data_IF_633374122911
#
_entry.id   IF_633374122911
#
_cell.length_a   1.000
_cell.length_b   1.000
_cell.length_c   1.000
_cell.angle_alpha   90.00
_cell.angle_beta   90.00
_cell.angle_gamma   90.00
#
_symmetry.space_group_name_H-M   'P 1'
#
loop_
_entity.id
_entity.type
_entity.pdbx_description
1 polymer ?
#
# COMPACT_ATOMS: atom_id res chain seq x y z
N UNK A 1 -6.70 -10.29 19.46
CA UNK A 1 -6.28 -10.96 18.76
C UNK A 1 -4.69 -10.25 17.82
N UNK A 2 -4.49 -8.85 17.88
CA UNK A 2 -3.55 -8.53 17.37
C UNK A 2 -2.13 -8.65 18.91
N UNK A 3 -2.37 -8.68 20.32
CA UNK A 3 -1.70 -9.33 21.09
C UNK A 3 -0.80 -10.59 20.81
N UNK A 4 -1.91 -11.08 19.64
CA UNK A 4 -0.58 -12.47 19.38
C UNK A 4 0.64 -12.37 18.70
N UNK A 5 0.61 -11.13 17.70
CA UNK A 5 1.46 -10.61 16.92
C UNK A 5 2.50 -10.95 18.15
N UNK A 6 3.93 -11.10 17.39
CA UNK A 6 5.16 -10.90 18.47
C UNK A 6 5.66 -9.71 18.61
N UNK A 7 6.49 -9.39 19.64
CA UNK A 7 7.34 -8.11 19.66
C UNK A 7 8.09 -7.83 18.33
N UNK A 8 8.48 -8.67 17.76
CA UNK A 8 9.56 -8.67 16.95
C UNK A 8 8.89 -8.28 15.67
N UNK A 9 7.91 -8.85 15.59
CA UNK A 9 7.85 -8.69 14.28
C UNK A 9 6.79 -7.36 14.37
N UNK A 10 6.44 -6.50 15.19
CA UNK A 10 5.70 -5.29 15.46
C UNK A 10 6.87 -4.48 14.73
N UNK A 11 8.03 -4.45 15.58
CA UNK A 11 9.63 -3.94 15.58
C UNK A 11 10.14 -4.34 14.04
N UNK A 12 9.73 -5.18 13.46
CA UNK A 12 10.57 -5.30 12.36
C UNK A 12 10.20 -4.38 11.31
N UNK A 13 8.49 -4.83 11.10
CA UNK A 13 7.33 -3.94 10.24
C UNK A 13 7.47 -2.28 10.64
N UNK A 14 8.01 -2.13 11.85
CA UNK A 14 8.07 -0.67 11.87
C UNK A 14 9.58 0.16 11.87
N UNK A 15 10.20 -0.63 11.93
CA UNK A 15 12.15 -0.02 11.41
C UNK A 15 11.85 -0.65 9.45
N UNK A 16 10.85 -1.44 9.11
CA UNK A 16 11.16 -1.54 6.99
C UNK A 16 10.63 -0.09 6.84
N UNK A 17 8.92 0.38 7.86
CA UNK A 17 8.82 1.78 7.43
C UNK A 17 9.45 3.02 7.83
N UNK A 18 10.53 2.80 9.03
CA UNK A 18 11.56 4.04 9.34
C UNK A 18 12.39 3.38 7.93
N UNK A 19 12.88 2.83 7.65
CA UNK A 19 13.97 2.99 6.41
C UNK A 19 13.44 3.16 4.83
N UNK A 20 11.87 2.15 4.96
CA UNK A 20 12.01 2.68 3.88
C UNK A 20 10.65 3.89 3.13
N UNK A 21 10.66 4.39 4.12
CA UNK A 21 10.15 6.43 3.93
C UNK A 21 11.44 7.22 4.38
N UNK A 22 12.14 7.05 5.18
CA UNK A 22 13.49 7.63 5.85
C UNK A 22 14.52 7.93 5.12
N UNK A 23 15.75 6.94 5.52
CA UNK A 23 16.69 6.91 5.20
C UNK A 23 17.06 7.00 3.50
N UNK A 24 16.41 5.48 3.42
CA UNK A 24 16.27 4.82 2.22
C UNK A 24 15.84 5.74 1.02
N UNK A 25 15.29 6.42 1.12
CA UNK A 25 13.87 6.91 0.35
C UNK A 25 14.91 8.58 0.06
N UNK A 26 15.20 9.36 1.30
CA UNK A 26 15.61 10.20 0.88
C UNK A 26 17.35 9.84 0.20
N UNK A 27 17.75 8.86 0.39
CA UNK A 27 19.56 8.41 -0.40
C UNK A 27 19.13 8.65 -1.94
N UNK A 28 17.48 7.45 -2.48
CA UNK A 28 17.33 7.28 -3.85
C UNK A 28 16.85 9.12 -4.46
N UNK A 29 16.56 9.67 -3.63
CA UNK A 29 15.42 10.86 -4.04
C UNK A 29 16.44 11.85 -4.71
N UNK A 30 17.39 11.58 -3.65
CA UNK A 30 18.71 12.11 -4.20
C UNK A 30 19.62 11.83 -5.52
N UNK A 31 19.78 10.61 -5.57
CA UNK A 31 20.24 10.04 -6.86
C UNK A 31 19.61 10.14 -7.67
N UNK A 32 18.31 9.94 -7.77
CA UNK A 32 17.41 10.13 -9.50
C UNK A 32 17.29 10.85 -10.41
N UNK A 33 17.45 12.01 -9.25
CA UNK A 33 17.95 13.89 -9.73
C UNK A 33 16.59 13.94 -11.20
N UNK A 34 15.58 13.58 -11.27
CA UNK A 34 14.92 13.77 -12.59
C UNK A 34 14.01 15.31 -12.15
N UNK A 35 13.26 15.59 -13.79
CA UNK A 35 13.14 16.63 -13.86
C UNK A 35 11.92 16.74 -13.12
N UNK A 36 10.75 15.84 -13.13
CA UNK A 36 9.44 15.86 -12.22
C UNK A 36 9.94 14.37 -11.37
N UNK A 37 9.02 14.63 -10.08
CA UNK A 37 9.05 13.64 -9.10
C UNK A 37 7.88 12.80 -8.90
N UNK A 38 7.35 12.22 -10.27
CA UNK A 38 6.08 11.24 -9.88
C UNK A 38 6.31 10.08 -9.23
N UNK A 39 7.65 9.82 -9.16
CA UNK A 39 8.19 8.62 -8.46
C UNK A 39 8.31 8.55 -6.78
N UNK A 40 8.11 9.58 -6.61
CA UNK A 40 7.82 9.90 -5.10
C UNK A 40 6.58 9.31 -4.48
N UNK A 41 5.80 9.51 -5.44
CA UNK A 41 4.76 8.42 -4.61
C UNK A 41 4.78 7.35 -4.35
N UNK A 42 5.58 6.55 -5.58
CA UNK A 42 5.55 5.02 -5.36
C UNK A 42 6.41 4.24 -5.04
N UNK A 43 7.89 5.18 -5.23
CA UNK A 43 9.11 4.47 -4.62
C UNK A 43 8.98 4.19 -3.27
N UNK A 44 8.70 5.23 -2.34
CA UNK A 44 8.42 4.96 -0.90
C UNK A 44 8.19 3.63 -0.44
N UNK A 45 6.87 3.14 -1.08
CA UNK A 45 6.20 2.31 -1.00
C UNK A 45 7.02 0.79 -1.36
N UNK A 46 7.50 1.16 -2.80
CA UNK A 46 8.30 -0.47 -3.14
C UNK A 46 10.17 -0.62 -2.49
N UNK A 47 10.39 0.09 -1.73
CA UNK A 47 11.47 0.15 -0.56
C UNK A 47 11.14 -0.50 0.49
N UNK A 48 9.70 0.09 0.96
CA UNK A 48 9.30 -0.27 2.25
C UNK A 48 8.75 -1.84 1.97
N UNK A 49 8.41 -2.18 1.05
CA UNK A 49 8.32 -3.92 0.37
C UNK A 49 9.22 -4.37 0.25
N UNK A 50 10.28 -4.05 -0.24
CA UNK A 50 11.35 -4.80 -0.50
C UNK A 50 12.24 -5.07 1.27
N UNK A 51 12.30 -4.22 1.60
CA UNK A 51 12.58 -4.44 3.19
C UNK A 51 11.92 -5.43 4.12
N UNK A 52 10.40 -5.53 3.82
CA UNK A 52 9.34 -6.60 4.53
C UNK A 52 9.70 -7.76 3.77
N UNK A 53 9.56 -7.61 2.82
CA UNK A 53 9.94 -9.23 2.14
C UNK A 53 11.50 -9.49 2.52
N UNK A 54 12.46 -8.84 2.62
CA UNK A 54 13.96 -9.11 3.05
C UNK A 54 13.90 -10.14 3.92
N UNK A 55 12.86 -10.19 5.15
CA UNK A 55 13.28 -10.53 6.26
C UNK A 55 11.93 -11.63 6.39
N UNK A 56 11.13 -11.77 5.39
CA UNK A 56 10.13 -13.14 5.51
C UNK A 56 10.70 -14.42 5.50
N UNK A 57 10.56 -15.25 6.24
CA UNK A 57 11.11 -16.22 6.59
C UNK A 57 9.81 -17.75 6.64
N UNK A 58 9.84 -18.73 7.11
CA UNK A 58 9.24 -19.76 7.25
C UNK A 58 7.90 -19.41 7.70
N UNK A 59 7.68 -18.75 8.77
CA UNK A 59 6.75 -17.82 9.18
C UNK A 59 5.80 -17.16 9.19
N UNK A 60 6.78 -16.26 8.28
CA UNK A 60 6.26 -14.89 7.80
C UNK A 60 5.76 -15.11 6.12
N UNK A 61 5.20 -15.33 5.95
CA UNK A 61 4.83 -15.69 4.41
C UNK A 61 4.36 -14.05 3.10
N UNK A 62 4.53 -14.08 2.09
CA UNK A 62 4.27 -13.24 1.56
C UNK A 62 3.73 -13.29 -0.22
N UNK A 63 3.02 -12.55 -0.14
CA UNK A 63 2.34 -13.07 -2.42
C UNK A 63 2.04 -11.24 -2.48
N UNK A 64 2.54 -11.02 -3.99
CA UNK A 64 2.56 -9.92 -4.44
C UNK A 64 1.44 -9.82 -5.64
N UNK A 65 0.42 -9.23 -5.25
CA UNK A 65 -0.87 -9.32 -6.44
C UNK A 65 -1.27 -8.00 -6.86
N UNK A 66 -1.43 -7.97 -8.57
CA UNK A 66 -1.70 -6.50 -9.45
C UNK A 66 -3.08 -6.34 -8.99
N UNK A 67 -2.87 -5.37 -8.67
CA UNK A 67 -4.31 -4.49 -8.78
C UNK A 67 -4.53 -3.09 -9.68
N UNK A 68 -4.80 -3.06 -10.97
CA UNK A 68 -4.64 -2.21 -11.65
C UNK A 68 -3.40 -1.90 -12.18
N UNK A 69 -3.08 -0.63 -12.06
CA UNK A 69 -1.81 -0.28 -12.05
C UNK A 69 -1.10 -0.14 -10.85
N UNK A 70 -1.35 -0.92 -9.83
CA UNK A 70 -0.57 -0.64 -8.09
C UNK A 70 -0.54 -2.53 -8.08
N UNK A 71 0.59 -2.85 -7.80
CA UNK A 71 1.11 -4.68 -6.68
C UNK A 71 0.82 -3.64 -5.05
N UNK A 72 0.08 -4.92 -4.85
CA UNK A 72 -0.18 -5.44 -3.51
C UNK A 72 0.32 -6.12 -3.16
N UNK A 73 1.39 -5.78 -1.52
CA UNK A 73 1.72 -6.59 -0.72
C UNK A 73 0.76 -7.01 -0.04
N UNK A 74 1.36 -8.69 0.11
CA UNK A 74 0.23 -9.42 1.77
C UNK A 74 1.00 -10.06 1.71
N UNK A 75 1.34 -9.63 3.62
CA UNK A 75 1.91 -10.66 4.41
C UNK A 75 1.40 -11.34 4.67
N UNK A 76 1.72 -12.87 5.32
CA UNK A 76 0.45 -13.69 6.15
C UNK A 76 1.97 -14.51 7.37
N UNK A 77 1.70 -14.18 8.31
CA UNK A 77 1.90 -14.58 10.13
C UNK A 77 1.50 -16.01 10.57
N UNK A 78 1.96 -16.85 10.35
CA UNK A 78 1.12 -18.60 10.80
C UNK A 78 1.49 -18.82 12.04
N UNK A 79 2.51 -17.64 13.13
CA UNK A 79 2.10 -17.92 14.39
C UNK A 79 0.57 -16.60 14.51
N UNK A 80 0.52 -15.91 14.03
CA UNK A 80 -0.92 -15.12 14.72
C UNK A 80 -2.33 -15.21 13.65
N UNK A 81 -1.42 -16.32 12.41
CA UNK A 81 -2.48 -16.46 11.59
C UNK A 81 -3.58 -15.24 10.91
N UNK A 82 -2.60 -13.73 10.82
CA UNK A 82 -3.25 -12.83 10.51
C UNK A 82 -2.26 -12.46 9.12
N UNK A 83 -3.13 -12.03 8.54
CA UNK A 83 -2.65 -11.67 6.48
C UNK A 83 -3.19 -9.90 6.78
N UNK A 84 -1.63 -9.45 6.68
CA UNK A 84 -0.98 -7.79 6.72
C UNK A 84 -1.63 -7.22 5.02
N UNK A 85 -2.02 -6.38 5.70
CA UNK A 85 -1.64 -5.14 4.55
C UNK A 85 -1.47 -3.38 4.98
N UNK A 86 -0.60 -2.90 4.20
CA UNK A 86 0.12 -1.65 4.64
C UNK A 86 -0.96 -0.32 3.93
N UNK A 87 -0.87 0.54 4.63
CA UNK A 87 -1.67 1.94 3.32
C UNK A 87 -1.42 3.31 4.42
N UNK A 88 -1.87 4.32 3.78
CA UNK A 88 -1.63 5.56 4.67
C UNK A 88 -2.95 5.78 5.51
N UNK A 89 -2.91 6.03 6.67
CA UNK A 89 -3.74 6.17 7.89
C UNK A 89 -5.25 7.21 6.76
N UNK A 90 -4.74 8.37 5.80
CA UNK A 90 -5.63 9.16 5.19
C UNK A 90 -6.46 8.13 3.91
N UNK A 91 -5.61 7.22 3.45
CA UNK A 91 -6.18 6.35 2.41
C UNK A 91 -7.47 5.05 3.45
N UNK A 92 -6.85 4.73 4.37
CA UNK A 92 -8.04 4.34 5.15
C UNK A 92 -9.08 5.20 5.50
N UNK A 93 -9.05 5.70 6.13
CA UNK A 93 -9.90 6.95 6.16
C UNK A 93 -10.81 7.26 4.98
N UNK A 94 -10.12 7.36 3.71
CA UNK A 94 -11.24 7.82 2.77
C UNK A 94 -12.02 6.36 2.30
N UNK A 95 -11.27 5.53 2.48
CA UNK A 95 -12.03 4.15 2.05
C UNK A 95 -13.74 3.95 2.72
N UNK A 96 -12.94 3.92 4.25
CA UNK A 96 -13.99 3.85 5.54
C UNK A 96 -15.33 5.14 5.22
N UNK A 97 -14.85 5.81 4.74
CA UNK A 97 -15.74 7.27 4.62
C UNK A 97 -17.07 7.57 2.95
N UNK A 98 -16.26 6.87 2.26
CA UNK A 98 -16.45 6.35 1.00
C UNK A 98 -17.45 5.23 0.65
N UNK A 99 -18.66 5.49 1.15
CA UNK A 99 -19.74 4.82 0.13
C UNK A 99 -20.37 4.64 -0.74
N UNK A 100 -19.76 5.28 -1.72
CA UNK A 100 -20.53 5.50 -2.76
C UNK A 100 -19.48 5.43 -3.87
N UNK A 101 -18.75 4.24 -3.51
CA UNK A 101 -17.65 3.68 -4.97
C UNK A 101 -18.58 2.69 -5.86
N UNK A 102 -18.02 2.79 -6.54
CA UNK A 102 -18.43 1.63 -7.94
C UNK A 102 -17.89 0.48 -8.16
N UNK A 103 -16.67 0.61 -7.45
CA UNK A 103 -15.52 -0.58 -7.67
C UNK A 103 -15.02 -0.88 -5.86
N UNK A 104 -14.90 -2.36 -5.80
CA UNK A 104 -14.62 -2.44 -4.44
C UNK A 104 -13.06 -2.71 -4.47
N UNK A 105 -13.12 -1.71 -3.35
CA UNK A 105 -11.53 -1.45 -2.67
C UNK A 105 -10.66 -3.28 -2.47
N UNK A 106 -9.60 -3.29 -2.69
CA UNK A 106 -8.71 -4.28 -1.65
C UNK A 106 -9.28 -4.87 -0.11
N UNK A 107 -9.65 -3.36 0.52
CA UNK A 107 -10.00 -3.51 1.68
C UNK A 107 -11.48 -4.52 1.83
N UNK A 108 -12.27 -3.69 1.43
CA UNK A 108 -14.01 -4.38 1.12
C UNK A 108 -13.68 -5.67 0.99
N UNK A 109 -12.82 -5.94 0.24
CA UNK A 109 -12.99 -7.69 -0.11
C UNK A 109 -12.06 -8.53 0.78
N UNK A 110 -11.01 -7.87 1.29
CA UNK A 110 -10.04 -8.65 2.53
C UNK A 110 -10.66 -8.46 3.55
N UNK A 111 -12.06 -7.70 4.03
CA UNK A 111 -12.35 -7.67 5.01
C UNK A 111 -13.47 -8.68 5.24
N UNK A 112 -13.64 -10.40 4.29
CA UNK A 112 -14.66 -11.02 4.21
C UNK A 112 -13.48 -12.16 5.36
N UNK A 113 -12.19 -11.58 4.97
CA UNK A 113 -11.62 -12.88 6.04
C UNK A 113 -12.28 -12.81 7.67
N UNK A 114 -12.86 -11.36 7.64
CA UNK A 114 -13.08 -10.92 9.35
C UNK A 114 -14.94 -11.32 9.31
N UNK A 115 -14.97 -11.90 8.44
CA UNK A 115 -16.81 -12.24 8.68
C UNK A 115 -17.01 -13.20 10.19
N UNK A 116 -18.31 -12.93 11.07
CA UNK A 116 -17.88 -13.04 12.28
C UNK A 116 -17.74 -12.78 13.11
N UNK A 117 -16.43 -11.71 13.24
CA UNK A 117 -16.08 -10.65 14.46
C UNK A 117 -17.06 -9.41 14.16
N UNK A 118 -17.48 -9.48 15.61
CA UNK A 118 -18.14 -8.17 16.15
C UNK A 118 -17.57 -6.56 16.18
N UNK A 119 -18.12 -5.68 16.03
CA UNK A 119 -17.48 -4.56 15.66
C UNK A 119 -17.47 -3.90 17.02
N UNK A 120 -16.75 -3.38 17.55
CA UNK A 120 -17.43 -2.34 19.04
C UNK A 120 -17.87 -0.99 18.79
N UNK A 121 -17.99 -0.53 17.02
CA UNK A 121 -18.55 0.47 17.02
C UNK A 121 -19.87 0.21 16.12
N UNK A 122 -20.95 -0.08 16.49
CA UNK A 122 -22.28 0.09 15.40
C UNK A 122 -21.81 0.98 14.63
N UNK A 123 -21.65 1.10 13.06
CA UNK A 123 -21.88 2.26 12.12
C UNK A 123 -23.62 2.44 12.41
N UNK A 124 -23.71 3.80 12.89
CA UNK A 124 -25.50 3.30 12.78
C UNK A 124 -25.88 3.79 11.40
N UNK A 125 -26.45 2.29 10.87
CA UNK A 125 -27.19 2.41 9.84
C UNK A 125 -28.27 2.73 9.52
N UNK A 126 -28.95 3.67 8.82
CA UNK A 126 -30.05 4.38 8.80
C UNK A 126 -31.43 3.17 8.45
N UNK A 127 -32.38 2.73 9.25
CA UNK A 127 -33.13 1.74 8.81
C UNK A 127 -33.68 1.80 7.19
N UNK A 128 -33.62 0.77 6.52
CA UNK A 128 -34.17 1.44 5.24
C UNK A 128 -32.86 1.53 4.26
N UNK A 129 -31.89 2.07 4.63
CA UNK A 129 -30.70 1.89 3.58
C UNK A 129 -29.44 0.62 3.89
N UNK A 130 -30.37 -0.25 3.40
CA UNK A 130 -29.07 -1.52 3.25
C UNK A 130 -28.73 -1.27 1.57
N UNK A 131 -27.40 -0.68 2.17
CA UNK A 131 -26.29 -0.84 1.39
C UNK A 131 -25.08 -1.67 1.45
N UNK A 132 -25.34 -3.38 1.05
CA UNK A 132 -24.35 -4.13 0.41
C UNK A 132 -23.99 -3.32 -1.05
N UNK A 133 -22.86 -2.75 -0.67
CA UNK A 133 -22.32 -1.41 -1.66
C UNK A 133 -22.20 -2.60 -2.74
N UNK A 134 -21.21 -3.83 -2.72
CA UNK A 134 -21.18 -4.50 -3.96
C UNK A 134 -21.34 -6.20 -3.61
N UNK A 135 -21.86 -7.10 -4.78
CA UNK A 135 -22.41 -8.66 -5.01
C UNK A 135 -21.60 -9.37 -3.84
N UNK A 136 -21.69 -10.07 -3.07
CA UNK A 136 -21.09 -10.98 -1.73
C UNK A 136 -20.52 -12.17 -3.14
N UNK A 137 -20.68 -12.46 -3.94
CA UNK A 137 -20.64 -13.73 -4.72
C UNK A 137 -19.29 -13.18 -5.19
N UNK A 138 -19.25 -11.62 -6.00
CA UNK A 138 -18.10 -11.31 -6.34
C UNK A 138 -17.03 -10.87 -6.10
N UNK A 139 -17.28 -10.31 -4.50
CA UNK A 139 -16.47 -10.13 -3.39
C UNK A 139 -15.56 -11.27 -2.83
N UNK A 140 -16.46 -12.74 -2.99
CA UNK A 140 -15.59 -13.56 -2.37
C UNK A 140 -14.76 -14.28 -3.87
N UNK A 141 -15.63 -14.04 -5.07
CA UNK A 141 -14.28 -14.65 -6.14
C UNK A 141 -13.27 -13.83 -6.01
N UNK A 142 -13.03 -12.40 -6.00
CA UNK A 142 -12.02 -11.85 -6.10
C UNK A 142 -11.12 -11.95 -4.60
N UNK A 143 -11.89 -12.21 -3.58
CA UNK A 143 -11.14 -13.06 -2.12
C UNK A 143 -9.97 -14.11 -2.53
N UNK A 144 -10.68 -15.16 -3.47
CA UNK A 144 -10.30 -16.26 -2.93
C UNK A 144 -9.02 -15.66 -4.75
N UNK A 145 -9.28 -15.07 -5.36
CA UNK A 145 -7.94 -14.79 -6.43
C UNK A 145 -6.81 -13.99 -5.46
N UNK A 146 -7.51 -13.07 -4.62
CA UNK A 146 -6.42 -12.13 -4.07
C UNK A 146 -5.38 -13.06 -2.98
N UNK A 147 -5.99 -13.98 -2.59
CA UNK A 147 -5.87 -15.45 -1.24
C UNK A 147 -5.44 -16.42 -1.84
N UNK A 148 -5.44 -16.94 -3.06
CA UNK A 148 -4.58 -18.41 -3.59
C UNK A 148 -3.41 -19.15 -3.50
N UNK A 149 -2.38 -18.28 -3.40
CA UNK A 149 -1.17 -17.79 -3.15
C UNK A 149 -0.95 -18.41 -1.70
N UNK A 150 -1.64 -17.43 -0.98
CA UNK A 150 -1.52 -17.70 0.82
C UNK A 150 -2.39 -18.76 1.03
N UNK A 151 -3.24 -19.19 0.93
CA UNK A 151 -4.41 -20.68 1.06
C UNK A 151 -3.22 -21.85 1.03
N UNK A 152 -2.65 -21.93 0.13
CA UNK A 152 -1.73 -23.02 -0.40
C UNK A 152 -0.60 -23.18 0.64
N UNK A 153 -0.41 -21.96 1.60
CA UNK A 153 1.04 -22.21 2.46
C UNK A 153 0.12 -22.83 3.86
N UNK A 154 -0.97 -22.71 3.94
CA UNK A 154 -1.71 -23.05 5.31
C UNK A 154 -3.03 -23.44 5.38
N UNK A 155 -3.15 -24.74 6.61
CA UNK A 155 -4.52 -25.08 6.18
C UNK A 155 -5.76 -24.63 7.55
N UNK A 156 -4.93 -23.37 7.77
CA UNK A 156 -5.38 -22.69 8.87
C UNK A 156 -6.33 -21.44 8.48
N UNK A 157 -7.59 -21.45 8.67
CA UNK A 157 -8.00 -19.51 8.43
C UNK A 157 -7.43 -18.76 9.03
N UNK A 158 -7.15 -17.51 8.26
CA UNK A 158 -6.45 -16.38 8.76
C UNK A 158 -7.64 -15.18 8.62
N UNK A 159 -7.52 -14.22 9.33
CA UNK A 159 -7.94 -13.07 9.79
C UNK A 159 -7.15 -12.10 9.17
N UNK A 160 -8.42 -10.29 8.44
CA UNK A 160 -6.88 -9.52 7.77
C UNK A 160 -6.49 -8.57 8.99
N UNK A 161 -5.54 -7.80 8.65
CA UNK A 161 -5.13 -6.72 9.82
C UNK A 161 -4.55 -5.73 9.08
N UNK A 162 -4.98 -4.34 9.02
CA UNK A 162 -4.40 -3.32 8.31
C UNK A 162 -3.82 -2.56 9.05
N UNK A 163 -2.46 -1.96 8.59
CA UNK A 163 -1.49 -1.59 8.83
C UNK A 163 -1.53 -0.41 8.74
N UNK A 164 -1.57 0.82 9.23
CA UNK A 164 -1.68 2.42 8.53
C UNK A 164 -0.33 2.80 9.22
N UNK A 165 -0.46 3.92 8.24
CA UNK A 165 1.08 4.75 8.56
C UNK A 165 1.05 5.74 8.44
N UNK A 166 0.84 7.47 9.14
CA UNK A 166 1.08 8.43 8.89
C UNK A 166 2.74 8.85 8.95
N UNK A 167 2.73 9.94 7.90
CA UNK A 167 4.03 10.49 7.83
C UNK A 167 4.48 11.71 7.46
N UNK A 168 5.34 12.83 7.50
CA UNK A 168 5.33 13.83 7.61
C UNK A 168 7.45 14.13 7.22
N UNK A 169 7.33 14.54 5.76
CA UNK A 169 8.55 14.22 4.75
C UNK A 169 9.09 12.74 4.81
N UNK A 170 10.28 12.66 5.40
CA UNK A 170 11.11 11.39 5.13
C UNK A 170 10.99 10.57 6.76
N UNK A 171 9.76 11.32 7.83
CA UNK A 171 9.55 11.15 9.39
C UNK A 171 8.08 10.34 9.45
N UNK A 172 8.50 8.61 9.59
CA UNK A 172 7.17 8.07 10.43
C UNK A 172 6.37 8.76 11.16
N UNK A 173 5.76 9.20 11.80
CA UNK A 173 4.55 9.86 13.16
C UNK A 173 4.38 8.95 13.48
N UNK A 174 3.38 7.99 12.83
CA UNK A 174 2.64 7.23 13.65
C UNK A 174 2.15 5.70 12.71
N UNK A 175 2.03 4.75 13.62
CA UNK A 175 2.08 3.40 13.31
C UNK A 175 0.63 2.45 14.24
N UNK A 176 -0.19 2.16 13.54
CA UNK A 176 -1.37 1.55 14.03
C UNK A 176 -1.40 0.25 13.36
N UNK A 177 -2.25 -0.56 14.04
CA UNK A 177 -2.90 -1.66 13.54
C UNK A 177 -4.36 -2.11 13.96
N UNK A 178 -5.72 -2.49 13.01
CA UNK A 178 -6.53 -2.09 12.77
C UNK A 178 -6.84 -3.75 12.18
N UNK A 179 -8.16 -4.26 13.14
CA UNK A 179 -9.01 -5.50 12.33
C UNK A 179 -10.13 -4.58 12.53
N UNK A 180 -11.00 -5.15 11.32
CA UNK A 180 -12.17 -4.51 11.08
C UNK A 180 -13.12 -5.84 10.74
N UNK A 181 -14.48 -5.81 11.33
CA UNK A 181 -15.16 -7.08 10.81
C UNK A 181 -15.51 -6.63 9.58
N UNK A 182 -16.37 -7.84 8.47
CA UNK A 182 -17.02 -7.60 7.02
C UNK A 182 -17.44 -6.15 6.86
N UNK A 183 -18.05 -5.77 8.01
CA UNK A 183 -18.86 -4.67 7.20
C UNK A 183 -18.18 -3.43 7.26
N UNK A 184 -16.99 -3.30 7.69
CA UNK A 184 -15.59 -2.71 8.12
C UNK A 184 -15.83 -1.42 9.54
N UNK A 185 -16.34 -2.23 9.87
CA UNK A 185 -16.37 -1.72 11.89
C UNK A 185 -15.28 -2.18 12.04
N UNK A 186 -14.58 -1.29 13.54
CA UNK A 186 -13.37 -1.70 13.97
C UNK A 186 -14.30 -2.33 15.13
N UNK A 187 -13.05 -3.74 15.06
CA UNK A 187 -12.82 -4.73 15.98
C UNK A 187 -11.89 -4.54 17.51
N UNK A 188 -10.75 -4.52 16.24
CA UNK A 188 -9.32 -3.88 17.36
C UNK A 188 -8.76 -3.14 16.59
N UNK A 189 -7.86 -2.03 17.49
CA UNK A 189 -7.03 -1.63 17.37
C UNK A 189 -5.80 -1.53 18.31
N UNK A 190 -4.40 -1.67 17.69
CA UNK A 190 -3.38 -1.71 18.98
C UNK A 190 -2.65 -0.18 18.11
N UNK A 191 -1.76 0.57 19.10
CA UNK A 191 -1.01 1.36 18.68
C UNK A 191 0.61 1.00 19.02
N UNK A 192 1.02 1.19 17.53
CA UNK A 192 2.40 0.53 17.08
C UNK A 192 3.52 1.42 17.04
N UNK A 193 3.02 3.32 17.19
CA UNK A 193 4.00 4.10 17.37
C UNK A 193 4.86 4.09 18.50
N UNK A 194 5.08 3.06 19.37
CA UNK A 194 6.45 2.39 20.45
C UNK A 194 7.25 2.44 19.70
N UNK A 195 7.06 1.70 18.85
CA UNK A 195 8.51 0.56 17.84
C UNK A 195 8.97 1.63 16.86
N UNK A 196 8.23 3.51 16.79
CA UNK A 196 9.07 3.78 15.73
C UNK A 196 10.29 4.60 16.42
N UNK A 197 10.54 4.96 17.34
CA UNK A 197 11.63 4.90 18.33
C UNK A 197 12.84 4.23 17.69
N UNK A 198 14.08 5.03 17.63
CA UNK A 198 15.55 4.26 17.65
C UNK A 198 15.68 3.14 18.38
N UNK A 199 15.58 2.18 17.84
CA UNK A 199 15.73 0.50 18.90
C UNK A 199 17.74 1.05 18.63
N UNK A 200 18.53 1.96 19.57
CA UNK A 200 19.47 1.80 19.58
C UNK A 200 20.54 0.37 19.69
N UNK A 201 19.79 -0.54 19.14
CA UNK A 201 20.22 -2.08 19.35
C UNK A 201 20.36 -2.60 18.20
N UNK A 202 21.38 -1.70 17.28
CA UNK A 202 21.68 -2.07 16.23
C UNK A 202 23.67 -1.57 16.15
N UNK A 203 23.48 -1.01 17.43
CA UNK A 203 25.16 -0.31 17.28
C UNK A 203 26.78 -1.51 17.48
N UNK A 204 25.71 -2.49 17.56
CA UNK A 204 26.94 -4.02 17.37
C UNK A 204 27.25 -4.54 16.38
N UNK A 205 28.37 -4.68 15.90
CA UNK A 205 28.81 -6.17 14.74
C UNK A 205 28.78 -5.45 12.94
N UNK A 206 29.38 -4.79 12.82
CA UNK A 206 30.33 -5.14 11.67
C UNK A 206 29.38 -5.82 10.56
N UNK A 207 28.72 -5.14 9.68
CA UNK A 207 28.19 -5.18 8.44
C UNK A 207 29.19 -4.96 7.28
N UNK A 208 30.62 -5.03 6.83
CA UNK A 208 31.13 -4.54 5.61
C UNK A 208 29.90 -5.25 4.40
N UNK A 209 29.36 -4.31 4.23
CA UNK A 209 28.58 -3.88 3.06
C UNK A 209 29.68 -4.80 1.57
N UNK A 210 29.40 -5.68 1.20
CA UNK A 210 30.96 -5.97 -0.11
C UNK A 210 29.61 -5.40 -0.81
N UNK A 211 30.89 -4.36 -1.66
CA UNK A 211 30.75 -3.92 -3.01
C UNK A 211 30.11 -4.62 -4.08
N UNK A 212 28.53 -4.58 -4.14
CA UNK A 212 28.44 -5.53 -4.97
C UNK A 212 28.24 -4.43 -6.00
N UNK A 213 29.18 -4.69 -7.53
CA UNK A 213 29.47 -4.57 -8.65
C UNK A 213 27.95 -3.64 -8.87
N UNK A 214 27.96 -2.45 -8.54
CA UNK A 214 26.62 -1.61 -9.43
C UNK A 214 26.60 -1.97 -10.91
N UNK A 215 26.14 -2.71 -11.60
CA UNK A 215 25.67 -2.65 -13.06
C UNK A 215 24.97 -1.11 -12.96
N UNK A 216 25.99 0.18 -13.46
CA UNK A 216 25.32 1.10 -13.95
C UNK A 216 24.56 1.00 -15.34
N UNK A 217 23.10 1.63 -15.25
CA UNK A 217 22.50 1.42 -16.45
C UNK A 217 23.22 2.39 -17.19
N UNK A 218 24.15 1.51 -18.15
CA UNK A 218 24.41 2.86 -19.38
C UNK A 218 23.05 2.70 -20.21
N UNK A 219 22.63 3.89 -20.43
CA UNK A 219 21.72 4.38 -21.33
C UNK A 219 22.05 3.52 -22.71
N UNK A 220 21.60 2.88 -23.37
CA UNK A 220 21.82 2.62 -24.87
C UNK A 220 21.39 3.94 -25.60
N UNK A 221 22.46 3.99 -26.06
CA UNK A 221 22.63 5.48 -27.26
C UNK A 221 21.20 5.51 -28.35
N UNK A 222 20.93 4.44 -28.29
CA UNK A 222 19.76 4.19 -29.46
C UNK A 222 18.56 4.24 -29.17
N UNK A 223 18.01 5.10 -28.10
CA UNK A 223 17.05 6.06 -27.91
C UNK A 223 16.98 7.44 -28.31
N UNK A 224 17.98 7.74 -28.74
CA UNK A 224 18.09 9.11 -29.47
C UNK A 224 17.97 9.05 -31.03
N UNK A 225 17.83 8.44 -32.05
CA UNK A 225 17.03 8.37 -33.42
C UNK A 225 15.49 8.36 -33.08
N UNK A 226 15.58 9.95 -33.23
CA UNK A 226 14.44 10.50 -33.97
C UNK A 226 13.95 9.89 -34.94
N UNK A 227 12.46 8.95 -35.37
CA UNK A 227 11.30 9.25 -36.25
C UNK A 227 10.53 10.02 -35.85
N UNK A 228 11.19 10.66 -37.25
CA UNK A 228 10.30 12.47 -37.42
C UNK A 228 8.93 11.68 -38.08
N UNK A 229 8.26 10.57 -37.75
CA UNK A 229 7.13 10.45 -38.40
C UNK A 229 6.35 9.68 -38.07
N UNK A 230 5.84 10.21 -36.43
CA UNK A 230 4.46 9.74 -36.63
C UNK A 230 4.07 10.75 -34.78
N UNK A 231 3.68 12.36 -35.47
CA UNK A 231 3.27 12.75 -34.79
C UNK A 231 1.70 12.57 -34.81
N UNK A 232 0.31 12.80 -34.10
CA UNK A 232 -0.45 12.79 -34.52
C UNK A 232 -0.84 14.13 -35.32
N UNK A 233 -1.39 14.93 -36.15
CA UNK A 233 -1.54 15.91 -36.52
C UNK A 233 -2.77 16.87 -35.72
N UNK A 234 -2.34 17.80 -34.93
CA UNK A 234 -3.37 18.89 -34.10
C UNK A 234 -4.30 19.27 -35.06
N UNK A 235 -5.49 19.03 -35.29
CA UNK A 235 -6.39 19.71 -36.38
C UNK A 235 -6.38 20.84 -35.58
N UNK A 236 -6.08 22.18 -36.16
CA UNK A 236 -6.41 23.49 -35.71
C UNK A 236 -7.85 23.41 -36.56
N UNK A 237 -8.80 23.54 -36.01
CA UNK A 237 -10.03 24.02 -36.13
C UNK A 237 -10.03 25.79 -36.40
N UNK A 238 -9.72 26.26 -37.12
CA UNK A 238 -9.72 27.35 -37.71
C UNK A 238 -11.87 27.57 -37.85
N UNK A 239 -12.31 28.55 -36.64
CA UNK A 239 -13.16 29.31 -37.10
C UNK A 239 -13.79 30.55 -36.02
N UNK A 240 -14.09 31.34 -35.93
CA UNK A 240 -14.26 32.69 -36.97
C UNK A 240 -13.51 33.79 -36.65
N UNK A 241 -13.14 34.84 -37.29
CA UNK A 241 -13.26 36.22 -36.59
C UNK A 241 -14.42 36.50 -37.54
N UNK A 242 -14.90 37.45 -36.48
CA UNK A 242 -16.78 38.26 -36.75
C UNK A 242 -16.60 39.38 -36.60
N UNK A 243 -16.28 40.20 -37.29
CA UNK A 243 -16.18 41.67 -37.67
C UNK A 243 -17.18 41.89 -36.24
N UNK A 244 -16.73 42.87 -35.58
CA UNK A 244 -17.69 43.97 -34.53
C UNK A 244 -17.11 45.21 -34.91
N UNK A 245 -17.78 45.89 -35.79
CA UNK A 245 -17.46 47.75 -35.87
C UNK A 245 -18.05 48.49 -35.03
N UNK A 246 -17.03 49.16 -34.63
CA UNK A 246 -17.19 50.51 -33.80
C UNK A 246 -18.12 51.04 -35.14
N UNK A 247 -18.87 52.13 -33.87
CA UNK A 247 -19.92 53.39 -34.53
C UNK A 247 -19.91 53.71 -33.35
N UNK A 248 -19.34 55.09 -33.59
CA UNK A 248 -19.23 56.51 -32.91
C UNK A 248 -20.63 56.95 -31.93
#
# INVERSE_FOLDING_TARGET
>A
MLEKISEELKQRIANSHIEGFGEELEYWVKQINTPTSNYKNMLPRDLTNGILISFCDANLRYDIVRRGFYELLLLLDLNSNLLFTCMSEDALNKILKDKKREVPHYIDILSLKNKGLEGKTHQITIPGIETELFPEDELERQLKELCSNLELQTDKEFRHCIITIKRSGYNVQELKAYIFNSALELVEEENWSQYLKPSYTFLDDTKKYNEVDIIKPTLKKDFLVQDKDTMPEIKNDKNDEKDVNEEE
#
